data_IF_935702377753
#
_entry.id   IF_935702377753
#
_cell.length_a   1.000
_cell.length_b   1.000
_cell.length_c   1.000
_cell.angle_alpha   90.00
_cell.angle_beta   90.00
_cell.angle_gamma   90.00
#
_symmetry.space_group_name_H-M   'P 1'
#
loop_
_entity.id
_entity.type
_entity.pdbx_description
1 polymer ?
#
# COMPACT_ATOMS: atom_id res chain seq x y z
N UNK A 1 18.59 -33.07 -10.72
CA UNK A 1 17.42 -31.87 -9.88
C UNK A 1 16.35 -31.97 -10.31
N UNK A 2 15.44 -32.04 -9.54
CA UNK A 2 14.07 -32.31 -9.54
C UNK A 2 13.36 -30.71 -9.13
N UNK A 3 12.78 -29.86 -10.15
CA UNK A 3 12.10 -29.11 -9.75
C UNK A 3 11.04 -29.13 -8.98
N UNK A 4 11.35 -28.64 -7.54
CA UNK A 4 9.46 -28.78 -6.97
C UNK A 4 9.17 -27.92 -7.30
N UNK A 5 8.03 -28.51 -8.14
CA UNK A 5 7.09 -27.03 -8.42
C UNK A 5 6.21 -26.67 -7.26
N UNK A 6 6.35 -25.88 -7.07
CA UNK A 6 5.81 -25.29 -5.25
C UNK A 6 4.11 -24.58 -5.75
N UNK A 7 3.35 -25.70 -4.71
CA UNK A 7 1.76 -25.52 -5.29
C UNK A 7 1.07 -24.58 -4.37
N UNK A 8 2.20 -23.24 -4.07
CA UNK A 8 1.45 -22.38 -3.95
C UNK A 8 0.53 -20.85 -4.66
N UNK A 9 1.24 -21.40 -5.74
CA UNK A 9 0.71 -20.33 -6.83
C UNK A 9 -0.75 -20.68 -7.51
N UNK A 10 -1.18 -21.81 -7.70
CA UNK A 10 -2.15 -22.09 -8.04
C UNK A 10 -3.70 -21.38 -6.77
N UNK A 11 -3.38 -21.88 -5.83
CA UNK A 11 -4.37 -21.84 -4.61
C UNK A 11 -4.69 -20.01 -4.69
N UNK A 12 -3.89 -19.26 -4.10
CA UNK A 12 -3.45 -18.00 -3.93
C UNK A 12 -3.65 -17.01 -4.97
N UNK A 13 -3.82 -17.44 -6.47
CA UNK A 13 -4.05 -17.18 -7.38
C UNK A 13 -5.47 -16.78 -7.87
N UNK A 14 -5.99 -18.21 -7.22
CA UNK A 14 -7.51 -18.42 -7.43
C UNK A 14 -8.39 -17.16 -6.29
N UNK A 15 -7.82 -16.56 -5.24
CA UNK A 15 -8.36 -15.75 -4.41
C UNK A 15 -7.91 -14.39 -4.46
N UNK A 16 -6.77 -14.00 -5.09
CA UNK A 16 -6.20 -12.53 -5.38
C UNK A 16 -7.10 -11.97 -6.87
N UNK A 17 -7.61 -12.79 -8.03
CA UNK A 17 -7.92 -12.56 -8.76
C UNK A 17 -9.74 -13.39 -8.74
N UNK A 18 -9.91 -13.11 -8.20
CA UNK A 18 -11.78 -14.04 -8.45
C UNK A 18 -12.30 -13.52 -9.44
N UNK A 19 -12.42 -12.51 -10.35
CA UNK A 19 -12.91 -11.88 -11.39
C UNK A 19 -12.05 -12.80 -12.71
N UNK A 20 -11.39 -13.22 -12.79
CA UNK A 20 -10.48 -14.12 -13.74
C UNK A 20 -11.20 -15.77 -13.58
N UNK A 21 -11.30 -16.29 -12.48
CA UNK A 21 -11.82 -17.49 -11.99
C UNK A 21 -13.42 -17.44 -12.77
N UNK A 22 -14.51 -16.52 -12.09
CA UNK A 22 -15.68 -15.85 -12.19
C UNK A 22 -16.11 -16.15 -13.92
N UNK A 23 -14.82 -15.60 -15.08
CA UNK A 23 -14.90 -15.09 -15.90
C UNK A 23 -14.79 -16.70 -16.99
N UNK A 24 -14.71 -17.46 -16.50
CA UNK A 24 -14.21 -19.39 -17.13
C UNK A 24 -15.79 -20.11 -16.34
N UNK A 25 -16.49 -19.45 -15.61
CA UNK A 25 -18.06 -19.91 -15.36
C UNK A 25 -18.54 -18.66 -15.78
N UNK A 26 -19.92 -19.11 -17.00
CA UNK A 26 -21.07 -18.78 -17.23
C UNK A 26 -21.61 -17.66 -16.38
N UNK A 27 -21.71 -16.07 -16.86
CA UNK A 27 -21.63 -14.94 -15.60
C UNK A 27 -23.30 -15.07 -15.32
N UNK A 28 -23.79 -16.54 -15.80
CA UNK A 28 -25.18 -16.86 -15.20
C UNK A 28 -25.38 -17.79 -14.10
N UNK A 29 -24.24 -18.58 -13.75
CA UNK A 29 -24.28 -19.42 -12.74
C UNK A 29 -25.02 -19.33 -11.45
N UNK A 30 -26.19 -19.46 -11.87
CA UNK A 30 -27.55 -20.11 -11.03
C UNK A 30 -27.42 -21.02 -9.86
N UNK A 31 -26.82 -20.42 -8.72
CA UNK A 31 -26.56 -20.93 -7.28
C UNK A 31 -27.71 -21.78 -6.83
N UNK A 32 -28.67 -21.64 -7.50
CA UNK A 32 -29.88 -22.55 -6.91
C UNK A 32 -29.55 -24.27 -7.71
N UNK A 33 -28.90 -23.86 -8.85
CA UNK A 33 -28.36 -25.36 -9.68
C UNK A 33 -26.82 -26.14 -9.12
N UNK A 34 -26.26 -25.31 -8.38
CA UNK A 34 -24.85 -25.80 -7.50
C UNK A 34 -25.20 -27.13 -6.84
N UNK A 35 -24.17 -27.89 -7.22
CA UNK A 35 -24.63 -29.56 -6.57
C UNK A 35 -23.74 -29.52 -5.20
N UNK A 36 -23.87 -30.40 -4.49
CA UNK A 36 -23.45 -31.13 -3.15
C UNK A 36 -22.15 -31.57 -4.06
N UNK A 37 -20.98 -31.05 -2.48
CA UNK A 37 -19.39 -31.58 -2.83
C UNK A 37 -19.66 -33.04 -2.99
N UNK A 38 -18.96 -33.77 -3.93
CA UNK A 38 -18.83 -34.83 -4.55
C UNK A 38 -16.95 -35.99 -3.55
N UNK A 39 -16.38 -34.98 -3.12
CA UNK A 39 -15.24 -34.90 -2.54
C UNK A 39 -14.18 -35.09 -3.31
N UNK A 40 -14.46 -35.04 -4.56
CA UNK A 40 -13.44 -35.37 -5.30
C UNK A 40 -12.49 -34.34 -5.94
N UNK A 41 -13.64 -33.31 -6.69
CA UNK A 41 -13.28 -32.23 -7.33
C UNK A 41 -12.80 -30.89 -6.48
N UNK A 42 -11.78 -30.35 -6.97
CA UNK A 42 -10.77 -29.15 -5.85
C UNK A 42 -11.15 -27.39 -7.08
N UNK A 43 -11.27 -27.03 -6.65
CA UNK A 43 -11.44 -25.46 -7.66
C UNK A 43 -13.05 -25.63 -8.22
N UNK A 44 -13.81 -25.87 -7.51
CA UNK A 44 -15.20 -25.93 -7.73
C UNK A 44 -16.25 -25.38 -6.57
N UNK A 45 -17.45 -24.76 -7.23
CA UNK A 45 -18.71 -24.32 -6.00
C UNK A 45 -19.33 -25.78 -5.84
N UNK A 46 -19.67 -25.83 -4.35
CA UNK A 46 -20.74 -26.94 -4.14
C UNK A 46 -21.09 -26.15 -3.16
N UNK A 47 -22.25 -26.69 -2.88
CA UNK A 47 -23.70 -26.47 -1.74
C UNK A 47 -22.76 -27.75 -0.35
N UNK A 48 -22.11 -26.93 0.76
CA UNK A 48 -22.07 -27.47 1.53
C UNK A 48 -22.55 -27.84 3.04
N UNK A 49 -23.08 -28.27 3.97
CA UNK A 49 -23.81 -28.21 5.04
C UNK A 49 -23.06 -27.43 6.31
N UNK A 50 -23.30 -26.22 6.65
CA UNK A 50 -23.31 -25.24 7.39
C UNK A 50 -22.60 -25.58 8.98
N UNK A 51 -22.93 -26.84 9.17
CA UNK A 51 -22.84 -27.54 10.72
C UNK A 51 -21.06 -28.12 10.66
N UNK A 52 -21.05 -28.73 9.36
CA UNK A 52 -19.60 -28.99 9.09
C UNK A 52 -18.43 -28.01 8.86
N UNK A 53 -18.65 -26.59 8.72
CA UNK A 53 -18.09 -25.95 8.74
C UNK A 53 -17.18 -25.23 10.16
N UNK A 54 -16.11 -25.52 10.35
CA UNK A 54 -15.24 -24.71 11.55
C UNK A 54 -14.51 -23.50 10.98
N UNK A 55 -14.49 -22.38 11.81
CA UNK A 55 -14.04 -21.32 11.86
C UNK A 55 -12.18 -21.49 11.29
N UNK A 56 -11.68 -20.33 11.07
CA UNK A 56 -10.31 -20.23 10.79
C UNK A 56 -10.02 -19.76 11.64
N UNK A 57 -8.89 -20.70 12.27
CA UNK A 57 -8.28 -20.46 14.04
C UNK A 57 -7.19 -18.93 13.50
N UNK A 58 -6.47 -18.67 12.72
CA UNK A 58 -6.38 -17.82 12.54
C UNK A 58 -6.82 -16.32 12.30
N UNK A 59 -7.86 -15.87 11.97
CA UNK A 59 -8.54 -14.65 11.83
C UNK A 59 -9.38 -14.57 13.42
N UNK A 60 -8.97 -13.98 14.19
CA UNK A 60 -10.03 -13.53 15.33
C UNK A 60 -10.36 -12.37 15.21
N UNK A 61 -11.76 -12.51 14.78
CA UNK A 61 -12.56 -11.14 14.86
C UNK A 61 -12.94 -11.43 16.33
N UNK A 62 -12.66 -10.26 16.90
CA UNK A 62 -12.89 -10.31 18.42
C UNK A 62 -14.41 -9.37 18.61
N UNK A 63 -14.85 -8.26 17.13
CA UNK A 63 -15.44 -7.44 17.21
C UNK A 63 -16.29 -7.38 16.30
N UNK A 64 -17.38 -7.92 15.90
CA UNK A 64 -18.55 -7.93 14.64
C UNK A 64 -19.26 -6.81 15.29
N UNK A 65 -19.43 -6.09 14.00
CA UNK A 65 -20.59 -4.88 14.67
C UNK A 65 -21.80 -5.40 14.08
N UNK A 66 -22.53 -5.45 15.14
CA UNK A 66 -23.79 -5.79 15.16
C UNK A 66 -24.97 -5.51 13.46
N UNK A 67 -24.94 -3.80 14.16
CA UNK A 67 -25.83 -3.20 12.96
C UNK A 67 -25.27 -4.15 11.65
N UNK A 68 -24.39 -3.97 11.00
CA UNK A 68 -23.51 -4.51 10.23
C UNK A 68 -23.82 -5.87 9.63
N UNK A 69 -24.24 -6.52 10.76
CA UNK A 69 -24.11 -7.85 10.77
C UNK A 69 -25.90 -8.37 10.38
N UNK A 70 -26.40 -7.29 10.96
CA UNK A 70 -28.45 -7.48 10.54
C UNK A 70 -28.38 -6.93 9.77
N UNK A 71 -27.85 -5.85 8.75
CA UNK A 71 -27.96 -5.41 7.59
C UNK A 71 -27.57 -6.75 6.72
N UNK A 72 -26.41 -7.44 6.93
CA UNK A 72 -26.11 -8.72 6.26
C UNK A 72 -27.36 -9.53 5.80
N UNK A 73 -27.74 -9.90 7.22
CA UNK A 73 -28.64 -11.21 7.36
C UNK A 73 -29.86 -10.75 6.72
N UNK A 74 -30.44 -9.20 6.51
CA UNK A 74 -31.27 -8.90 5.53
C UNK A 74 -31.40 -9.29 4.46
N UNK A 75 -30.30 -8.93 3.94
CA UNK A 75 -29.82 -9.13 1.69
C UNK A 75 -30.05 -10.35 2.08
N UNK A 76 -29.15 -11.42 2.55
CA UNK A 76 -29.04 -12.65 2.21
C UNK A 76 -30.69 -13.12 2.47
N UNK A 77 -31.43 -12.71 3.06
CA UNK A 77 -33.00 -13.46 3.18
C UNK A 77 -33.96 -12.69 1.79
N UNK A 78 -33.12 -11.41 1.50
CA UNK A 78 -33.67 -10.99 0.71
C UNK A 78 -33.58 -11.54 -1.02
N UNK A 79 -32.11 -11.65 -1.12
CA UNK A 79 -31.56 -12.26 -2.17
C UNK A 79 -30.64 -13.33 -1.91
N UNK A 80 -30.63 -14.20 -1.30
CA UNK A 80 -29.87 -15.51 -0.98
C UNK A 80 -28.56 -14.99 -0.68
N UNK A 81 -27.74 -15.90 -0.70
CA UNK A 81 -26.06 -16.07 -0.33
C UNK A 81 -25.39 -15.62 -1.95
N UNK A 82 -25.29 -14.38 -2.53
CA UNK A 82 -25.00 -14.22 -4.07
C UNK A 82 -23.33 -14.32 -4.38
N UNK A 83 -22.71 -14.42 -2.95
CA UNK A 83 -20.76 -14.21 -3.13
C UNK A 83 -20.79 -15.40 -1.72
N UNK A 84 -20.60 -16.87 -2.25
CA UNK A 84 -20.02 -18.40 -1.59
C UNK A 84 -18.94 -17.62 -0.25
N UNK A 85 -18.63 -18.16 0.01
CA UNK A 85 -17.78 -18.65 1.00
C UNK A 85 -16.65 -19.27 0.28
N UNK A 86 -15.30 -19.50 0.96
CA UNK A 86 -14.32 -19.63 0.52
C UNK A 86 -13.35 -20.75 1.87
N UNK A 87 -13.79 -22.09 1.15
CA UNK A 87 -13.05 -23.08 2.72
C UNK A 87 -12.34 -24.33 1.69
N UNK A 88 -11.53 -24.99 2.69
CA UNK A 88 -10.60 -26.14 2.40
C UNK A 88 -11.35 -27.16 2.62
N UNK A 89 -11.11 -28.61 2.44
CA UNK A 89 -11.55 -29.57 3.26
C UNK A 89 -10.58 -29.94 4.12
N UNK A 90 -11.31 -30.12 5.46
CA UNK A 90 -10.63 -31.01 6.49
C UNK A 90 -10.97 -32.40 6.52
N UNK A 91 -10.24 -33.30 7.43
CA UNK A 91 -10.04 -34.78 7.46
C UNK A 91 -11.97 -35.00 8.38
N UNK A 92 -12.35 -36.13 8.19
CA UNK A 92 -13.37 -36.22 8.77
C UNK A 92 -15.03 -35.71 7.67
N UNK A 93 -14.52 -34.96 6.55
CA UNK A 93 -15.66 -34.75 5.94
C UNK A 93 -16.00 -33.01 6.13
N UNK A 94 -15.33 -32.71 7.34
CA UNK A 94 -15.23 -31.44 7.47
C UNK A 94 -14.58 -30.19 6.69
N UNK A 95 -15.61 -29.53 6.67
CA UNK A 95 -14.45 -27.99 6.23
C UNK A 95 -13.99 -27.01 7.17
N UNK A 96 -13.10 -26.19 6.69
CA UNK A 96 -12.66 -25.08 7.42
C UNK A 96 -12.41 -24.02 6.75
N UNK A 97 -13.17 -23.06 7.37
CA UNK A 97 -13.79 -21.58 6.38
C UNK A 97 -12.02 -20.79 6.17
N UNK A 98 -11.97 -20.54 4.85
CA UNK A 98 -10.88 -19.47 4.87
C UNK A 98 -11.04 -17.95 4.76
N UNK A 99 -12.63 -17.58 3.99
CA UNK A 99 -12.66 -16.64 3.75
C UNK A 99 -14.38 -16.08 3.64
N UNK A 100 -14.90 -15.34 4.13
CA UNK A 100 -16.45 -15.23 4.35
C UNK A 100 -16.72 -15.41 6.22
N UNK A 101 -16.09 -15.27 6.94
CA UNK A 101 -16.76 -15.28 8.42
C UNK A 101 -18.28 -14.89 8.47
N UNK A 102 -18.23 -13.32 8.16
CA UNK A 102 -19.03 -12.52 8.58
C UNK A 102 -20.41 -13.55 7.98
N UNK A 103 -20.61 -13.76 6.34
CA UNK A 103 -21.34 -14.61 5.93
C UNK A 103 -21.57 -15.56 6.34
N UNK A 104 -20.84 -16.54 6.92
CA UNK A 104 -21.31 -17.82 7.82
C UNK A 104 -21.73 -17.64 8.82
N UNK A 105 -21.24 -16.77 9.32
CA UNK A 105 -22.32 -16.10 10.99
C UNK A 105 -23.92 -16.08 10.64
N UNK A 106 -24.03 -14.68 9.68
CA UNK A 106 -25.46 -14.54 9.08
C UNK A 106 -26.03 -15.63 9.07
N UNK A 107 -25.86 -16.40 7.70
CA UNK A 107 -25.97 -18.14 7.05
C UNK A 107 -26.61 -18.93 8.84
N UNK A 108 -25.64 -18.73 9.68
CA UNK A 108 -26.20 -19.69 10.88
C UNK A 108 -27.10 -18.94 11.74
N UNK A 109 -26.93 -17.52 11.78
CA UNK A 109 -28.51 -17.34 12.52
C UNK A 109 -29.67 -16.80 12.01
N UNK A 110 -29.47 -16.92 10.90
CA UNK A 110 -30.56 -17.20 9.66
C UNK A 110 -31.42 -18.97 9.48
N UNK A 111 -30.35 -19.74 10.05
CA UNK A 111 -30.93 -21.03 10.30
C UNK A 111 -30.76 -21.79 8.80
N UNK A 112 -29.66 -20.99 7.92
CA UNK A 112 -29.76 -22.04 6.31
C UNK A 112 -29.02 -23.46 7.05
N UNK A 113 -29.93 -24.31 6.31
CA UNK A 113 -28.85 -25.69 6.54
C UNK A 113 -27.60 -26.24 5.44
N UNK A 114 -27.54 -25.06 4.38
CA UNK A 114 -26.69 -25.48 3.03
C UNK A 114 -26.14 -24.29 3.10
N UNK A 115 -25.02 -23.60 2.10
CA UNK A 115 -24.71 -22.59 1.99
C UNK A 115 -23.64 -23.01 0.83
N UNK A 116 -23.54 -22.01 -0.84
CA UNK A 116 -22.67 -22.22 -1.44
C UNK A 116 -21.15 -21.62 -1.00
N UNK A 117 -20.17 -22.87 -1.10
CA UNK A 117 -18.93 -22.27 -0.77
C UNK A 117 -17.89 -22.79 -1.97
N UNK A 118 -16.87 -21.75 -2.47
CA UNK A 118 -15.60 -22.23 -3.09
C UNK A 118 -14.96 -23.15 -2.30
N UNK A 119 -14.96 -24.69 -2.77
CA UNK A 119 -14.10 -25.47 -2.15
C UNK A 119 -12.41 -25.50 -2.74
N UNK A 120 -11.66 -24.81 -1.89
CA UNK A 120 -9.80 -24.65 -2.94
C UNK A 120 -9.09 -26.08 -2.11
N UNK A 121 -8.02 -26.31 -3.22
CA UNK A 121 -7.18 -26.91 -2.41
C UNK A 121 -5.85 -26.54 -1.88
N UNK A 122 -5.56 -26.87 -0.30
CA UNK A 122 -4.83 -26.05 0.40
C UNK A 122 -4.38 -26.93 1.41
N UNK A 123 -3.16 -27.22 0.95
CA UNK A 123 -2.36 -28.05 1.59
C UNK A 123 -1.55 -28.25 2.53
N UNK A 124 -1.36 -27.16 3.17
CA UNK A 124 -0.63 -26.79 3.93
C UNK A 124 -1.22 -25.47 4.98
N UNK A 125 -0.78 -25.40 6.83
CA UNK A 125 -1.11 -24.63 7.04
C UNK A 125 -0.94 -23.30 6.95
N UNK A 126 0.32 -23.16 6.17
CA UNK A 126 1.00 -21.62 5.92
C UNK A 126 0.39 -21.00 4.75
N UNK A 127 -0.04 -21.71 4.28
CA UNK A 127 -1.01 -21.53 2.51
C UNK A 127 -2.20 -20.71 3.44
N UNK A 128 -3.06 -21.35 4.47
CA UNK A 128 -3.98 -21.03 5.14
C UNK A 128 -3.75 -19.45 6.13
N UNK A 129 -2.54 -19.41 6.97
CA UNK A 129 -1.89 -18.65 7.20
C UNK A 129 -2.01 -17.06 6.28
N UNK A 130 -1.04 -17.51 5.01
CA UNK A 130 -1.23 -16.70 4.20
C UNK A 130 -2.46 -15.76 3.35
N UNK A 131 -3.55 -17.04 2.85
CA UNK A 131 -4.53 -16.18 2.82
C UNK A 131 -5.47 -15.04 3.67
N UNK A 132 -5.21 -15.63 4.95
CA UNK A 132 -5.95 -14.94 6.06
C UNK A 132 -5.44 -13.53 6.31
N UNK A 133 -3.95 -13.57 6.13
CA UNK A 133 -3.15 -12.11 6.12
C UNK A 133 -3.30 -11.86 4.85
N UNK A 134 -3.25 -12.09 4.11
CA UNK A 134 -3.39 -11.64 2.97
C UNK A 134 -5.05 -10.73 2.26
N UNK A 135 -6.04 -11.30 2.76
CA UNK A 135 -6.98 -11.14 2.85
C UNK A 135 -7.61 -9.74 4.16
N UNK A 136 -6.77 -9.72 5.25
CA UNK A 136 -7.03 -9.07 6.13
C UNK A 136 -6.22 -7.67 5.98
N UNK A 137 -5.23 -7.78 4.52
CA UNK A 137 -4.42 -6.48 3.96
C UNK A 137 -5.24 -5.53 3.59
N UNK A 138 -6.08 -6.46 2.82
CA UNK A 138 -6.75 -5.82 1.88
C UNK A 138 -8.16 -5.13 2.74
N UNK A 139 -8.34 -5.01 3.44
CA UNK A 139 -9.27 -4.20 4.16
C UNK A 139 -9.04 -2.50 4.31
N UNK A 140 -9.68 -1.92 4.28
CA UNK A 140 -9.69 -0.27 4.24
C UNK A 140 -9.62 0.76 5.37
N UNK A 141 -8.67 -0.38 6.33
CA UNK A 141 -8.61 0.42 7.10
C UNK A 141 -7.52 -0.01 8.68
N UNK A 142 -6.45 -0.58 7.77
CA UNK A 142 -4.65 -0.90 8.73
C UNK A 142 -4.53 0.45 8.43
N UNK A 143 -4.12 0.29 9.86
CA UNK A 143 -2.66 1.26 10.38
C UNK A 143 -1.40 0.44 9.47
N UNK A 144 -0.20 1.61 9.18
CA UNK A 144 0.84 1.46 8.62
C UNK A 144 1.95 0.18 9.22
N UNK A 145 1.66 0.33 10.78
CA UNK A 145 2.34 -0.77 11.92
C UNK A 145 1.56 -2.24 11.53
N UNK A 146 0.46 -2.36 11.59
CA UNK A 146 -0.40 -3.62 11.36
C UNK A 146 0.00 -3.96 10.06
N UNK A 147 0.00 -3.16 8.83
CA UNK A 147 0.59 -3.92 7.15
C UNK A 147 1.94 -4.50 7.64
N UNK A 148 2.71 -3.33 8.49
CA UNK A 148 4.17 -4.04 8.06
C UNK A 148 4.33 -5.71 9.18
N UNK A 149 3.58 -5.65 9.94
CA UNK A 149 3.46 -6.98 10.95
C UNK A 149 2.71 -7.89 9.85
N UNK A 150 1.68 -7.76 9.39
CA UNK A 150 1.12 -9.25 8.52
C UNK A 150 2.34 -9.10 7.88
N UNK A 151 3.32 -8.08 7.12
CA UNK A 151 3.37 -8.37 5.79
C UNK A 151 5.29 -9.37 6.24
N UNK A 152 5.61 -9.18 7.38
CA UNK A 152 6.28 -9.87 8.32
C UNK A 152 6.14 -11.15 9.02
N UNK A 153 4.85 -11.59 9.19
CA UNK A 153 4.53 -12.87 9.43
C UNK A 153 3.93 -13.94 8.24
N UNK A 154 3.79 -12.94 6.66
CA UNK A 154 3.64 -13.93 5.45
C UNK A 154 5.50 -14.44 5.56
N UNK A 155 6.53 -13.17 5.57
CA UNK A 155 7.63 -13.96 6.09
C UNK A 155 8.11 -14.73 6.29
N UNK A 156 7.93 -14.65 7.90
CA UNK A 156 8.43 -15.55 8.95
C UNK A 156 7.43 -17.18 9.41
N UNK A 157 6.58 -16.53 8.67
CA UNK A 157 5.61 -18.21 9.51
C UNK A 157 4.79 -18.57 7.82
N UNK A 158 5.12 -18.32 6.53
CA UNK A 158 4.29 -18.43 5.38
C UNK A 158 5.84 -18.44 4.51
N UNK A 159 7.06 -18.35 4.92
CA UNK A 159 8.26 -18.46 3.97
C UNK A 159 8.44 -17.60 2.16
N UNK A 160 7.74 -16.47 2.59
CA UNK A 160 7.49 -15.83 1.41
C UNK A 160 8.55 -14.74 0.96
N UNK A 161 8.63 -14.86 0.35
CA UNK A 161 9.71 -13.26 0.13
C UNK A 161 9.16 -12.06 -0.10
N UNK A 162 9.90 -11.17 -0.09
CA UNK A 162 9.22 -9.68 0.09
C UNK A 162 8.52 -9.35 -1.71
N UNK A 163 9.21 -10.02 -2.49
CA UNK A 163 8.77 -9.91 -3.68
C UNK A 163 7.69 -10.82 -4.45
N UNK A 164 7.25 -11.93 -3.85
CA UNK A 164 6.35 -12.49 -3.67
C UNK A 164 5.28 -11.85 -2.69
N UNK A 165 5.28 -11.65 -1.89
CA UNK A 165 4.47 -10.56 -0.86
C UNK A 165 3.74 -9.52 -1.73
N UNK A 166 4.76 -9.06 -2.78
CA UNK A 166 4.39 -7.38 -3.45
C UNK A 166 3.46 -7.93 -4.44
N UNK A 167 3.41 -8.56 -4.99
CA UNK A 167 2.77 -9.63 -6.51
C UNK A 167 1.50 -9.97 -5.81
N UNK A 168 1.55 -10.58 -4.93
CA UNK A 168 0.18 -11.24 -3.94
C UNK A 168 -0.72 -9.84 -3.55
N UNK A 169 0.22 -9.03 -2.91
CA UNK A 169 -0.97 -7.87 -2.72
C UNK A 169 -0.99 -6.43 -3.62
N UNK A 170 -0.51 -6.64 -4.80
CA UNK A 170 -0.74 -5.50 -6.01
C UNK A 170 0.13 -4.91 -5.42
N UNK A 171 1.50 -4.38 -4.91
CA UNK A 171 2.34 -3.19 -4.55
C UNK A 171 3.75 -3.49 -4.82
N UNK A 172 4.70 -2.63 -4.78
CA UNK A 172 6.25 -2.33 -5.19
C UNK A 172 6.89 -3.23 -4.02
N UNK A 173 7.82 -4.31 -4.32
CA UNK A 173 8.94 -4.58 -3.39
C UNK A 173 9.32 -3.85 -2.24
N UNK A 174 9.47 -2.50 -2.76
CA UNK A 174 9.79 -1.16 -2.19
C UNK A 174 8.79 -0.61 -0.84
N UNK A 175 7.91 -0.75 -1.53
CA UNK A 175 6.62 -0.76 -0.43
C UNK A 175 6.69 -1.57 0.34
N UNK A 176 6.44 -2.98 0.75
CA UNK A 176 6.79 -4.36 1.56
C UNK A 176 7.59 -3.63 2.28
N UNK A 177 9.13 -3.76 1.71
CA UNK A 177 10.48 -3.54 2.40
C UNK A 177 10.15 -2.61 3.19
N UNK A 178 9.99 -1.11 2.92
CA UNK A 178 9.82 -0.07 3.63
C UNK A 178 8.52 -0.51 4.92
N UNK A 179 7.29 -0.82 4.57
CA UNK A 179 6.28 -1.56 5.94
C UNK A 179 7.20 -2.09 6.71
N UNK A 180 7.68 -3.26 6.46
CA UNK A 180 8.37 -4.09 7.35
C UNK A 180 9.78 -3.30 8.02
N UNK A 181 10.38 -2.43 7.47
CA UNK A 181 11.43 -1.71 8.29
C UNK A 181 10.65 -0.96 9.32
N UNK A 182 9.59 -0.41 9.44
CA UNK A 182 8.88 0.36 10.23
C UNK A 182 9.00 -0.55 11.48
N UNK A 183 8.62 -1.63 11.79
CA UNK A 183 8.72 -2.32 12.85
C UNK A 183 10.16 -2.26 13.75
N UNK A 184 11.24 -1.76 12.98
CA UNK A 184 12.35 -1.54 13.69
C UNK A 184 12.25 -0.04 14.45
N UNK A 185 11.41 0.78 14.44
CA UNK A 185 11.53 1.65 14.99
C UNK A 185 11.05 1.53 16.32
N UNK A 186 11.51 2.61 17.20
CA UNK A 186 11.02 2.32 18.90
C UNK A 186 9.71 2.26 19.05
N UNK A 187 8.93 1.97 19.67
CA UNK A 187 7.50 1.63 20.18
C UNK A 187 6.81 3.58 19.80
N UNK A 188 7.70 3.98 20.76
CA UNK A 188 6.88 5.69 20.86
C UNK A 188 7.02 6.34 19.41
N UNK A 189 7.96 5.86 18.75
CA UNK A 189 7.73 6.19 17.46
C UNK A 189 6.21 5.50 16.64
N UNK A 190 6.59 4.09 16.67
CA UNK A 190 5.42 3.34 16.02
C UNK A 190 3.58 4.05 16.29
N UNK A 191 3.37 3.87 17.87
CA UNK A 191 2.53 4.63 18.76
C UNK A 191 2.37 5.79 18.07
N UNK A 192 3.31 7.31 18.27
CA UNK A 192 2.65 8.42 17.25
C UNK A 192 2.57 8.14 15.82
N UNK A 193 2.90 6.93 15.31
CA UNK A 193 2.58 6.94 13.57
C UNK A 193 0.91 6.17 13.50
N UNK A 194 0.56 5.13 14.59
CA UNK A 194 -0.56 4.49 14.76
C UNK A 194 -1.42 5.56 14.69
N UNK A 195 -1.13 6.53 15.96
CA UNK A 195 -2.47 8.05 16.11
C UNK A 195 -1.93 9.19 15.20
N UNK A 196 -1.33 8.69 14.12
CA UNK A 196 -1.51 9.97 12.78
C UNK A 196 -0.77 11.43 13.44
N UNK A 197 -0.05 11.81 14.44
CA UNK A 197 0.93 12.47 14.90
C UNK A 197 1.95 12.31 14.32
N UNK A 198 2.70 11.52 13.82
CA UNK A 198 3.64 11.57 12.27
C UNK A 198 3.20 10.60 10.93
N UNK A 199 3.58 11.45 9.89
CA UNK A 199 3.41 10.64 8.23
C UNK A 199 4.17 9.51 8.35
N UNK A 200 3.88 8.49 7.57
CA UNK A 200 4.77 7.30 6.85
C UNK A 200 6.42 8.13 6.48
N UNK A 201 6.13 9.53 5.53
CA UNK A 201 7.14 9.96 5.31
C UNK A 201 8.48 10.47 6.37
N UNK A 202 7.79 10.74 7.96
CA UNK A 202 8.59 11.17 8.67
C UNK A 202 9.32 9.87 9.27
N UNK A 203 8.29 8.87 9.70
CA UNK A 203 8.97 7.40 9.96
C UNK A 203 9.79 6.65 9.31
N UNK A 204 9.99 6.74 7.73
CA UNK A 204 10.91 6.17 6.97
C UNK A 204 12.16 7.39 6.80
N UNK A 205 12.37 8.54 6.92
CA UNK A 205 13.39 9.69 7.59
C UNK A 205 13.66 9.03 8.91
N UNK A 206 13.61 8.99 10.10
CA UNK A 206 13.84 8.67 11.45
C UNK A 206 14.30 7.63 11.36
N UNK A 207 13.84 6.33 10.26
CA UNK A 207 14.27 4.96 10.56
C UNK A 207 15.66 4.99 10.41
N UNK A 208 16.17 6.08 9.31
CA UNK A 208 17.34 5.92 9.03
C UNK A 208 18.98 6.32 9.57
N UNK A 209 18.39 6.71 11.02
CA UNK A 209 18.99 6.39 12.21
C UNK A 209 19.25 5.99 12.53
N UNK A 210 20.34 5.32 13.42
CA UNK A 210 21.44 4.17 13.65
C UNK A 210 20.73 4.31 15.23
N UNK A 211 21.00 5.57 16.07
CA UNK A 211 20.92 5.69 17.39
C UNK A 211 19.17 5.84 17.79
N UNK A 212 18.88 5.17 18.70
CA UNK A 212 17.71 5.01 18.94
C UNK A 212 17.05 6.30 20.04
N UNK A 213 18.19 6.84 20.72
CA UNK A 213 18.27 8.11 21.63
C UNK A 213 18.15 9.66 20.42
N UNK A 214 18.80 9.28 19.41
CA UNK A 214 18.70 10.42 18.57
C UNK A 214 17.30 9.96 17.71
N UNK A 215 16.60 8.96 17.47
CA UNK A 215 15.51 9.11 16.90
C UNK A 215 14.26 9.25 17.90
N UNK A 216 14.07 8.93 18.76
CA UNK A 216 13.29 10.19 19.97
C UNK A 216 13.44 10.80 20.13
N UNK A 217 14.81 11.90 20.12
CA UNK A 217 14.73 13.05 19.99
C UNK A 217 14.34 13.63 18.71
N UNK A 218 14.43 13.26 17.62
CA UNK A 218 13.80 13.78 16.80
C UNK A 218 12.33 14.21 16.31
N UNK A 219 11.79 12.70 17.32
CA UNK A 219 10.41 12.46 17.17
C UNK A 219 10.04 13.77 17.99
N UNK A 220 10.42 14.28 19.12
CA UNK A 220 10.20 14.99 20.05
C UNK A 220 10.43 16.45 19.52
N UNK A 221 10.55 16.86 18.48
CA UNK A 221 11.14 17.77 17.50
C UNK A 221 10.07 18.07 16.63
N UNK A 222 10.01 16.76 15.84
CA UNK A 222 8.95 16.80 15.21
C UNK A 222 7.60 17.30 15.62
N UNK A 223 6.97 16.86 16.80
CA UNK A 223 5.98 16.75 17.60
C UNK A 223 5.93 18.65 18.11
N UNK A 224 7.20 18.96 18.81
CA UNK A 224 7.02 20.78 19.12
C UNK A 224 7.05 21.68 18.02
N UNK A 225 7.42 21.12 17.04
CA UNK A 225 8.34 22.12 16.33
C UNK A 225 7.21 21.92 14.61
N UNK A 226 6.66 21.45 14.58
CA UNK A 226 5.30 20.55 13.75
C UNK A 226 6.65 20.32 12.05
N UNK A 227 7.79 19.76 12.39
CA UNK A 227 8.87 19.85 11.53
C UNK A 227 7.74 19.17 9.70
N UNK A 228 8.28 19.73 8.59
CA UNK A 228 8.16 18.93 7.15
C UNK A 228 8.71 17.74 6.55
N UNK A 229 8.53 16.90 6.39
CA UNK A 229 9.17 15.54 5.81
C UNK A 229 10.49 16.02 5.35
N UNK A 230 10.93 16.95 4.01
CA UNK A 230 11.81 17.44 3.51
C UNK A 230 12.95 18.06 4.67
N UNK A 231 12.31 18.68 5.38
CA UNK A 231 13.59 19.32 7.03
C UNK A 231 13.64 17.95 8.07
N UNK A 232 12.80 16.97 8.18
CA UNK A 232 13.47 15.97 8.82
C UNK A 232 14.40 15.12 8.02
N UNK A 233 13.89 14.25 6.81
CA UNK A 233 15.28 14.22 6.22
C UNK A 233 16.35 14.82 5.92
N UNK A 234 16.44 16.25 5.63
CA UNK A 234 17.83 17.14 5.33
C UNK A 234 18.11 16.78 7.50
N UNK A 235 17.75 16.77 8.34
CA UNK A 235 18.37 16.65 9.95
C UNK A 235 18.84 15.26 10.17
N UNK A 236 17.89 14.25 9.21
CA UNK A 236 18.65 12.72 9.41
C UNK A 236 19.86 12.81 8.82
N UNK A 237 20.22 13.33 7.25
CA UNK A 237 21.30 13.50 6.82
C UNK A 237 22.59 14.74 7.43
N UNK A 238 22.03 15.35 8.10
CA UNK A 238 23.03 16.40 9.00
C UNK A 238 23.78 15.23 10.08
N UNK A 239 22.96 14.36 10.86
CA UNK A 239 23.14 13.45 11.87
C UNK A 239 23.76 12.40 11.42
N UNK A 240 23.86 12.07 10.45
CA UNK A 240 24.50 10.53 9.82
C UNK A 240 25.99 11.13 8.87
N UNK A 241 26.04 12.32 8.72
CA UNK A 241 27.36 12.64 7.90
C UNK A 241 27.95 13.51 9.01
N UNK A 242 27.70 13.95 10.34
CA UNK A 242 28.32 14.88 11.15
C UNK A 242 29.12 14.62 11.97
N UNK A 243 29.73 12.90 11.60
CA UNK A 243 30.73 12.27 12.56
C UNK A 243 32.08 12.12 11.89
N UNK A 244 32.32 12.64 10.21
CA UNK A 244 33.63 12.74 9.83
C UNK A 244 34.13 13.66 8.79
N UNK A 245 32.96 14.35 8.44
CA UNK A 245 33.52 15.39 7.54
C UNK A 245 33.23 16.93 8.22
N UNK A 246 33.99 17.54 8.49
CA UNK A 246 33.56 19.38 8.64
C UNK A 246 32.45 19.40 7.20
N UNK A 247 31.49 20.03 8.10
CA UNK A 247 30.21 20.52 6.98
C UNK A 247 31.28 21.28 6.11
N UNK A 248 31.47 20.45 4.62
CA UNK A 248 31.13 20.68 3.21
C UNK A 248 29.86 21.81 3.40
N UNK A 249 29.77 23.14 3.86
CA UNK A 249 29.43 24.43 3.59
C UNK A 249 28.29 23.79 2.35
N UNK A 250 27.73 23.14 2.29
CA UNK A 250 26.76 23.35 1.26
C UNK A 250 26.44 24.96 2.12
N UNK A 251 27.23 25.56 1.46
CA UNK A 251 27.05 26.97 1.20
C UNK A 251 25.78 26.41 1.12
N UNK A 252 24.79 26.30 1.39
CA UNK A 252 23.65 27.71 1.69
C UNK A 252 24.26 28.78 1.50
N UNK A 253 24.80 29.02 0.56
CA UNK A 253 25.39 30.62 0.04
C UNK A 253 23.40 30.53 -0.66
N UNK A 254 22.48 30.03 -0.25
CA UNK A 254 21.60 31.28 0.44
C UNK A 254 22.52 32.04 1.75
N UNK A 255 23.59 32.53 1.53
CA UNK A 255 24.22 33.23 1.64
C UNK A 255 23.00 34.33 1.38
N UNK A 256 21.98 35.55 2.13
CA UNK A 256 21.39 36.86 1.70
C UNK A 256 22.43 37.44 1.07
N UNK A 257 22.56 36.87 -0.78
CA UNK A 257 23.05 37.84 -1.45
C UNK A 257 21.60 38.36 -1.51
N UNK A 258 21.59 39.70 -1.44
CA UNK A 258 20.66 40.25 -1.90
C UNK A 258 20.72 40.35 -3.03
N UNK A 259 19.03 39.85 -3.31
CA UNK A 259 19.05 39.61 -5.00
C UNK A 259 18.49 41.33 -4.74
N UNK A 260 19.09 42.19 -5.74
CA UNK A 260 19.09 42.99 -5.76
C UNK A 260 18.15 43.18 -7.68
N UNK A 261 16.99 42.92 -6.29
CA UNK A 261 15.87 43.29 -7.44
C UNK A 261 16.25 44.85 -7.82
N UNK A 262 16.24 45.09 -8.85
CA UNK A 262 16.48 46.38 -9.88
C UNK A 262 15.32 46.37 -10.57
N UNK A 263 14.96 47.63 -10.80
CA UNK A 263 13.59 47.98 -11.44
C UNK A 263 13.58 47.31 -12.96
N UNK A 264 15.00 47.41 -13.32
CA UNK A 264 14.96 46.63 -14.42
C UNK A 264 14.82 45.35 -14.64
N UNK A 265 15.24 44.56 -13.96
CA UNK A 265 15.32 43.07 -13.65
C UNK A 265 13.74 42.63 -13.83
N UNK A 266 12.70 43.38 -13.04
CA UNK A 266 11.24 43.33 -13.51
C UNK A 266 10.32 43.73 -14.60
N UNK A 267 10.96 44.68 -15.04
CA UNK A 267 10.63 44.60 -16.68
C UNK A 267 11.27 43.57 -17.61
N UNK A 268 12.40 43.01 -17.69
CA UNK A 268 13.29 41.86 -17.84
C UNK A 268 12.29 40.73 -17.82
N UNK A 269 11.58 40.29 -16.44
CA UNK A 269 10.93 39.02 -16.40
C UNK A 269 9.61 39.16 -16.76
N UNK A 270 9.07 40.52 -16.55
CA UNK A 270 7.33 40.81 -17.35
C UNK A 270 7.92 40.61 -19.29
N UNK A 271 8.95 41.07 -19.72
CA UNK A 271 8.98 40.83 -21.08
C UNK A 271 8.69 39.12 -21.29
N UNK A 272 9.75 39.06 -20.61
CA UNK A 272 9.67 37.43 -20.97
C UNK A 272 8.95 36.98 -20.61
N UNK A 273 7.91 37.23 -19.86
CA UNK A 273 6.93 36.17 -19.14
C UNK A 273 5.78 36.76 -20.39
N UNK A 274 5.66 37.99 -20.87
CA UNK A 274 4.74 37.82 -21.92
C UNK A 274 4.99 37.31 -23.50
N UNK A 275 6.59 36.99 -23.58
CA UNK A 275 6.86 36.37 -24.56
C UNK A 275 6.82 34.54 -24.54
N UNK A 276 7.54 34.09 -23.27
CA UNK A 276 7.30 32.93 -23.17
C UNK A 276 5.83 32.38 -22.58
N UNK A 277 4.92 32.92 -22.34
CA UNK A 277 3.65 32.83 -21.65
C UNK A 277 3.73 31.83 -20.50
N UNK A 278 4.91 31.74 -19.66
CA UNK A 278 5.03 30.94 -18.60
C UNK A 278 5.75 31.47 -17.05
N UNK A 279 5.93 31.16 -16.21
CA UNK A 279 6.53 31.93 -15.06
C UNK A 279 7.79 31.79 -15.40
N UNK A 280 8.57 32.87 -15.58
CA UNK A 280 10.26 33.21 -15.72
C UNK A 280 10.36 34.10 -14.40
N UNK A 281 11.61 33.94 -14.15
CA UNK A 281 12.12 34.58 -12.85
C UNK A 281 13.56 34.71 -13.26
N UNK A 282 14.13 36.00 -12.88
CA UNK A 282 15.45 36.25 -12.92
C UNK A 282 16.15 36.51 -12.02
N UNK A 283 17.56 36.14 -11.90
CA UNK A 283 18.43 36.63 -10.46
C UNK A 283 19.59 36.99 -10.76
N UNK A 284 19.98 38.01 -10.94
CA UNK A 284 21.19 38.44 -10.63
C UNK A 284 22.01 38.63 -9.74
N UNK A 285 23.57 38.90 -9.73
CA UNK A 285 24.72 38.71 -8.64
C UNK A 285 25.16 39.82 -8.99
N UNK A 286 26.11 40.49 -7.46
CA UNK A 286 26.94 41.53 -7.46
C UNK A 286 27.89 41.67 -8.43
N UNK A 287 28.71 40.86 -9.22
CA UNK A 287 29.52 40.28 -9.99
C UNK A 287 28.64 40.75 -11.59
N UNK A 288 27.73 41.00 -11.88
CA UNK A 288 26.52 40.85 -13.09
C UNK A 288 26.42 39.91 -13.63
N UNK A 289 26.83 38.64 -12.96
CA UNK A 289 26.38 37.29 -13.71
C UNK A 289 24.87 37.19 -13.01
N UNK A 290 24.45 36.37 -13.80
CA UNK A 290 23.13 35.81 -13.19
C UNK A 290 22.27 34.92 -13.82
N UNK A 291 20.87 34.59 -13.52
CA UNK A 291 20.01 32.72 -13.81
C UNK A 291 18.51 33.51 -14.23
N UNK A 292 18.51 33.18 -15.92
CA UNK A 292 16.79 33.20 -16.05
C UNK A 292 16.25 31.61 -15.90
N UNK A 293 15.04 31.94 -14.84
CA UNK A 293 14.39 30.37 -14.62
C UNK A 293 13.44 30.40 -15.48
N UNK A 294 13.45 29.56 -16.51
CA UNK A 294 11.45 28.94 -16.78
C UNK A 294 10.65 28.14 -15.91
N UNK A 295 9.66 28.14 -15.78
CA UNK A 295 9.00 27.05 -15.33
C UNK A 295 7.90 27.10 -16.31
N UNK A 296 7.62 25.32 -15.95
CA UNK A 296 6.99 24.01 -17.01
C UNK A 296 5.96 23.80 -16.21
N UNK A 297 4.98 23.39 -16.34
CA UNK A 297 3.53 22.52 -15.36
C UNK A 297 3.40 21.34 -16.55
N UNK A 298 3.32 21.50 -17.32
CA UNK A 298 2.82 20.05 -18.83
C UNK A 298 3.92 19.91 -19.92
N UNK A 299 4.01 18.53 -20.13
CA UNK A 299 5.08 18.35 -21.14
C UNK A 299 4.64 18.94 -22.40
N UNK A 300 3.17 19.38 -22.49
CA UNK A 300 3.11 20.18 -23.91
C UNK A 300 3.30 21.63 -23.85
N UNK A 301 3.50 22.17 -22.55
CA UNK A 301 4.16 23.56 -22.27
C UNK A 301 6.03 23.80 -22.36
N UNK A 302 6.09 22.43 -22.13
CA UNK A 302 7.90 22.27 -22.34
C UNK A 302 8.14 21.74 -23.93
N UNK A 303 7.15 21.62 -24.83
CA UNK A 303 7.17 20.99 -26.03
C UNK A 303 7.54 22.80 -26.61
N UNK A 304 6.11 23.41 -26.35
CA UNK A 304 5.82 24.92 -26.91
C UNK A 304 7.17 25.43 -26.91
N UNK A 305 7.37 25.49 -25.57
CA UNK A 305 8.70 26.54 -25.18
C UNK A 305 10.19 26.08 -25.70
N UNK A 306 10.22 24.94 -26.20
CA UNK A 306 11.54 24.67 -27.46
C UNK A 306 11.23 24.53 -28.50
N UNK A 307 9.70 24.73 -29.10
CA UNK A 307 9.23 25.18 -30.40
C UNK A 307 9.54 26.50 -30.58
N UNK A 308 9.03 27.64 -29.69
CA UNK A 308 9.65 28.96 -29.73
C UNK A 308 11.46 29.44 -29.33
N UNK A 309 12.31 28.14 -28.77
CA UNK A 309 13.57 28.58 -28.54
C UNK A 309 13.99 27.64 -30.44
N UNK A 310 13.56 27.32 -30.56
CA UNK A 310 14.15 26.72 -32.08
C UNK A 310 13.39 27.87 -33.51
N UNK A 311 12.91 28.57 -33.27
CA UNK A 311 12.30 29.83 -34.15
C UNK A 311 13.00 31.02 -33.20
N UNK A 312 13.00 31.36 -32.04
CA UNK A 312 14.89 32.20 -32.04
C UNK A 312 16.10 31.98 -33.03
N UNK A 313 16.16 30.48 -32.49
CA UNK A 313 17.38 30.22 -33.00
C UNK A 313 17.98 30.48 -34.71
N UNK A 314 16.62 30.11 -35.27
CA UNK A 314 16.49 29.98 -36.99
C UNK A 314 16.41 31.93 -37.61
N UNK A 315 16.10 33.01 -36.16
CA UNK A 315 16.28 33.86 -36.56
C UNK A 315 17.14 34.61 -36.85
N UNK A 316 18.77 34.31 -35.85
CA UNK A 316 19.57 34.53 -35.57
C UNK A 316 20.75 33.94 -36.08
N UNK A 317 20.62 33.14 -36.81
CA UNK A 317 21.64 32.45 -37.56
C UNK A 317 21.38 32.37 -39.05
#
# INVERSE_FOLDING_TARGET
>A
MSKIKTGLGRGLDALIKPQDYIKNSDPETDLSKVKDDDGKQIDVLAKISVEFISRNPYQPRFNIDQVSLDELKKSILTNGLIQPITVRRAPDHKYQLISGERRLIACKEIGFKEIPAYIIDVDSEELMLALALIENIQREKLNAIEIGTAYKRLMDECHLTQEQIAEKVGKDRTTVANSIRLLRLPQKIQDALINDKISMGHARAIINLENEGLQLQLLENILKKNLSVRKVEFLVRELNYGGTRKPRKITSTQENKAIFYTPDLRDIEDKLRATFGTKVTCTQRKDGSGSITLEFYSRDELERLIELFEIISKNYS
#
